data_IF_280286185841
#
_entry.id   IF_280286185841
#
_cell.length_a   1.000
_cell.length_b   1.000
_cell.length_c   1.000
_cell.angle_alpha   90.00
_cell.angle_beta   90.00
_cell.angle_gamma   90.00
#
_symmetry.space_group_name_H-M   'P 1'
#
loop_
_entity.id
_entity.type
_entity.pdbx_description
1 polymer ?
#
# COMPACT_ATOMS: atom_id res chain seq x y z
N UNK A 1 42.67 -3.83 14.81
CA UNK A 1 42.23 -2.67 16.13
C UNK A 1 42.90 -1.16 15.67
N UNK A 2 41.97 -0.49 15.76
CA UNK A 2 40.83 0.29 16.74
C UNK A 2 39.63 0.06 15.68
N UNK A 3 38.57 -0.35 16.84
CA UNK A 3 37.45 0.63 16.71
C UNK A 3 36.55 1.47 16.53
N UNK A 4 36.25 2.53 15.63
CA UNK A 4 35.70 3.85 15.60
C UNK A 4 34.28 3.55 15.27
N UNK A 5 33.49 3.51 16.22
CA UNK A 5 32.22 4.08 16.51
C UNK A 5 31.89 5.36 16.01
N UNK A 6 31.24 5.35 15.16
CA UNK A 6 30.47 5.82 14.74
C UNK A 6 28.95 6.24 15.00
N UNK A 7 29.21 7.00 16.27
CA UNK A 7 27.69 7.22 17.23
C UNK A 7 26.89 8.46 16.06
N UNK A 8 25.60 7.47 15.52
CA UNK A 8 25.06 8.33 14.84
C UNK A 8 23.79 8.71 15.71
N UNK A 9 24.05 9.99 16.45
CA UNK A 9 23.01 11.10 17.20
C UNK A 9 21.40 11.07 16.96
N UNK A 10 20.91 10.36 17.93
CA UNK A 10 19.84 10.29 18.35
C UNK A 10 19.38 11.40 18.60
N UNK A 11 18.90 12.77 17.71
CA UNK A 11 18.52 14.00 18.07
C UNK A 11 17.03 14.25 16.95
N UNK A 12 16.08 13.94 17.58
CA UNK A 12 15.15 14.97 17.11
C UNK A 12 13.76 14.84 18.13
N UNK A 13 13.10 15.46 18.30
CA UNK A 13 12.00 16.04 19.02
C UNK A 13 11.34 14.95 20.59
N UNK A 14 11.63 15.36 21.38
CA UNK A 14 11.46 15.51 22.94
C UNK A 14 10.58 16.69 22.75
N UNK A 15 9.38 16.94 22.38
CA UNK A 15 8.44 17.75 22.41
C UNK A 15 6.86 16.73 22.32
N UNK A 16 6.54 16.67 23.60
CA UNK A 16 4.98 16.48 24.11
C UNK A 16 5.01 16.82 25.30
N UNK A 17 4.59 17.86 25.58
CA UNK A 17 3.99 18.82 26.07
C UNK A 17 3.76 18.43 28.05
N UNK A 18 4.60 18.82 28.70
CA UNK A 18 3.94 19.57 30.49
C UNK A 18 2.54 20.09 29.92
N UNK A 19 1.28 18.74 29.73
CA UNK A 19 0.27 19.14 29.99
C UNK A 19 -0.08 19.49 32.04
N UNK A 20 0.46 20.91 32.27
CA UNK A 20 -0.03 21.43 33.09
C UNK A 20 -1.76 21.31 33.43
N UNK A 21 -2.28 20.24 34.15
CA UNK A 21 -3.11 19.81 34.10
C UNK A 21 -3.71 21.58 35.43
N UNK A 22 -3.95 22.24 34.84
CA UNK A 22 -4.39 23.26 35.77
C UNK A 22 -6.10 22.76 36.40
N UNK A 23 -5.71 21.69 36.58
CA UNK A 23 -7.34 21.70 37.71
C UNK A 23 -7.82 22.76 38.32
N UNK A 24 -8.10 23.72 38.13
CA UNK A 24 -8.47 24.48 39.17
C UNK A 24 -10.08 23.56 39.33
N UNK A 25 -10.25 22.83 39.88
CA UNK A 25 -11.37 22.08 40.77
C UNK A 25 -12.18 23.21 41.47
N UNK A 26 -12.65 23.84 41.12
CA UNK A 26 -14.16 24.76 41.75
C UNK A 26 -14.68 23.83 42.63
N UNK A 27 -14.77 23.33 43.82
CA UNK A 27 -15.08 22.78 44.80
C UNK A 27 -16.85 22.95 44.71
N UNK A 28 -17.09 22.84 43.28
CA UNK A 28 -18.72 22.12 42.74
C UNK A 28 -18.87 20.44 43.63
N UNK A 29 -19.80 20.41 44.38
CA UNK A 29 -19.77 19.05 44.60
C UNK A 29 -20.14 17.78 43.51
N UNK A 30 -19.06 16.82 43.29
CA UNK A 30 -18.70 15.98 42.27
C UNK A 30 -19.73 15.30 41.87
N UNK A 31 -20.95 15.00 42.67
CA UNK A 31 -21.96 14.16 42.74
C UNK A 31 -23.11 14.89 41.87
N UNK A 32 -23.49 16.02 41.78
CA UNK A 32 -24.45 16.81 40.84
C UNK A 32 -24.26 17.10 39.50
N UNK A 33 -23.16 17.11 39.06
CA UNK A 33 -22.73 16.51 37.66
C UNK A 33 -22.75 15.80 37.16
N UNK A 34 -22.44 13.99 38.28
CA UNK A 34 -22.75 12.87 37.54
C UNK A 34 -23.97 12.95 37.31
N UNK A 35 -25.19 13.23 38.77
CA UNK A 35 -26.51 12.91 38.63
C UNK A 35 -26.77 13.55 36.81
N UNK A 36 -26.73 14.59 36.81
CA UNK A 36 -27.14 15.28 35.60
C UNK A 36 -26.96 14.66 33.95
N UNK A 37 -25.55 13.91 34.68
CA UNK A 37 -24.78 13.71 33.01
C UNK A 37 -25.60 11.85 33.05
N UNK A 38 -26.24 11.20 34.20
CA UNK A 38 -26.38 9.95 34.14
C UNK A 38 -27.69 10.00 33.56
N UNK A 39 -28.53 11.13 33.55
CA UNK A 39 -29.66 11.57 33.78
C UNK A 39 -29.63 12.06 32.17
N UNK A 40 -28.73 12.82 31.47
CA UNK A 40 -28.73 13.09 29.95
C UNK A 40 -28.15 11.67 29.55
N UNK A 41 -27.24 10.79 29.67
CA UNK A 41 -27.18 8.93 28.94
C UNK A 41 -27.79 8.37 28.99
N UNK A 42 -29.31 9.09 29.72
CA UNK A 42 -30.86 7.85 29.26
C UNK A 42 -31.59 8.04 28.35
N UNK A 43 -31.32 9.68 28.00
CA UNK A 43 -31.67 10.52 26.63
C UNK A 43 -31.04 10.09 25.15
N UNK A 44 -30.74 10.71 24.33
CA UNK A 44 -30.18 10.71 23.35
C UNK A 44 -28.90 9.60 23.01
N UNK A 45 -27.97 9.83 23.92
CA UNK A 45 -26.93 8.58 23.96
C UNK A 45 -27.04 7.23 23.91
N UNK A 46 -28.48 7.14 25.09
CA UNK A 46 -29.28 6.02 25.17
C UNK A 46 -29.93 5.44 23.51
N UNK A 47 -30.30 6.22 22.98
CA UNK A 47 -31.31 6.07 21.60
C UNK A 47 -30.22 5.88 20.41
N UNK A 48 -29.33 6.23 20.39
CA UNK A 48 -28.05 5.97 19.50
C UNK A 48 -27.45 5.00 19.75
N UNK A 49 -27.15 4.52 20.72
CA UNK A 49 -26.65 3.30 21.42
C UNK A 49 -27.62 1.99 21.12
N UNK A 50 -29.06 2.06 21.11
CA UNK A 50 -30.12 1.08 21.02
C UNK A 50 -30.06 0.77 19.49
N UNK A 51 -29.75 1.59 18.62
CA UNK A 51 -29.51 1.53 17.05
C UNK A 51 -28.55 0.69 16.81
N UNK A 52 -27.31 0.54 17.41
CA UNK A 52 -26.39 -0.48 17.23
C UNK A 52 -27.14 -1.94 17.83
N UNK A 53 -27.84 -2.15 18.38
CA UNK A 53 -28.51 -3.43 18.95
C UNK A 53 -28.62 -4.58 17.41
N UNK A 54 -29.29 -4.04 16.61
CA UNK A 54 -29.30 -5.19 15.31
C UNK A 54 -28.15 -5.21 14.52
N UNK A 55 -27.18 -4.78 14.68
CA UNK A 55 -25.40 -4.95 14.33
C UNK A 55 -25.39 -5.81 14.85
N UNK A 56 -24.98 -5.29 16.39
CA UNK A 56 -24.35 -6.79 17.84
C UNK A 56 -24.98 -7.87 17.13
N UNK A 57 -26.52 -8.06 16.75
CA UNK A 57 -26.74 -10.01 16.53
C UNK A 57 -26.29 -10.46 15.09
N UNK A 58 -25.99 -9.42 14.26
CA UNK A 58 -24.89 -9.84 13.16
C UNK A 58 -23.82 -9.64 13.44
N UNK A 59 -23.08 -9.90 14.16
CA UNK A 59 -21.45 -9.64 14.83
C UNK A 59 -22.00 -11.35 15.28
N UNK A 60 -22.84 -11.55 16.68
CA UNK A 60 -22.73 -12.73 17.42
C UNK A 60 -23.40 -13.88 16.77
N UNK A 61 -24.03 -13.48 15.18
CA UNK A 61 -24.28 -14.78 15.07
C UNK A 61 -23.28 -15.06 13.40
N UNK A 62 -22.58 -14.27 13.59
CA UNK A 62 -20.84 -14.38 12.63
C UNK A 62 -21.37 -13.84 10.90
N UNK A 63 -23.06 -13.62 11.00
CA UNK A 63 -23.52 -13.15 9.58
C UNK A 63 -23.29 -11.75 9.10
N UNK A 64 -22.30 -11.68 8.16
CA UNK A 64 -22.19 -10.47 7.42
C UNK A 64 -23.52 -9.82 7.32
N UNK A 65 -23.70 -8.71 7.62
CA UNK A 65 -24.59 -7.44 7.37
C UNK A 65 -24.50 -7.78 6.22
N UNK A 66 -26.48 -7.46 5.25
CA UNK A 66 -26.14 -8.27 3.87
C UNK A 66 -25.89 -6.98 3.46
N UNK A 67 -25.20 -7.51 2.28
CA UNK A 67 -24.09 -6.80 1.15
C UNK A 67 -25.11 -5.75 0.61
N UNK A 68 -25.64 -4.60 0.94
CA UNK A 68 -26.76 -4.12 -0.17
C UNK A 68 -26.44 -4.12 -1.66
N UNK A 69 -27.88 -4.78 -2.60
CA UNK A 69 -27.27 -5.39 -3.18
C UNK A 69 -26.54 -3.99 -4.89
N UNK A 70 -26.66 -3.25 -4.18
CA UNK A 70 -25.59 -1.61 -5.30
C UNK A 70 -24.05 -2.06 -4.81
N UNK A 71 -23.92 -2.79 -3.63
CA UNK A 71 -22.33 -3.11 -3.63
C UNK A 71 -21.82 -4.32 -4.48
N UNK A 72 -22.79 -5.36 -5.00
CA UNK A 72 -22.53 -6.51 -5.48
C UNK A 72 -22.27 -6.66 -7.28
N UNK A 73 -22.28 -5.32 -7.75
CA UNK A 73 -21.89 -5.43 -9.11
C UNK A 73 -20.52 -5.02 -9.18
N UNK A 74 -20.01 -6.09 -9.27
CA UNK A 74 -18.74 -6.25 -10.22
C UNK A 74 -17.39 -6.69 -8.88
N UNK A 75 -17.89 -7.42 -7.77
CA UNK A 75 -16.51 -7.51 -6.87
C UNK A 75 -15.42 -8.51 -6.91
N UNK A 76 -14.41 -8.77 -7.49
CA UNK A 76 -13.35 -9.08 -8.36
C UNK A 76 -12.66 -9.87 -7.07
N UNK A 77 -12.86 -11.27 -6.29
CA UNK A 77 -12.38 -11.54 -5.23
C UNK A 77 -10.80 -12.14 -5.46
N UNK A 78 -10.13 -11.85 -6.41
CA UNK A 78 -8.24 -12.30 -6.30
C UNK A 78 -8.32 -11.45 -7.54
N UNK A 79 -6.68 -11.29 -7.73
CA UNK A 79 -6.12 -10.58 -8.45
C UNK A 79 -6.46 -11.17 -9.77
N UNK A 80 -6.41 -10.52 -11.17
CA UNK A 80 -6.37 -10.80 -12.72
C UNK A 80 -4.80 -11.23 -12.43
N UNK A 81 -4.04 -10.53 -12.33
CA UNK A 81 -2.34 -10.49 -12.47
C UNK A 81 -1.91 -10.71 -11.01
N UNK A 82 -1.50 -11.97 -10.18
CA UNK A 82 -1.06 -12.18 -8.87
C UNK A 82 0.04 -11.69 -8.56
N UNK A 83 0.37 -10.63 -8.37
CA UNK A 83 1.38 -9.89 -8.02
C UNK A 83 2.78 -10.44 -7.61
N UNK A 84 3.65 -10.58 -8.18
CA UNK A 84 5.36 -10.59 -8.08
C UNK A 84 6.15 -10.68 -6.99
N UNK A 85 6.48 -11.86 -6.55
CA UNK A 85 7.26 -11.49 -4.99
C UNK A 85 8.41 -11.09 -5.69
N UNK A 86 8.39 -9.40 -5.60
CA UNK A 86 9.41 -8.66 -5.82
C UNK A 86 9.92 -7.82 -4.63
N UNK A 87 11.05 -7.44 -4.69
CA UNK A 87 11.33 -6.46 -3.71
C UNK A 87 10.56 -5.12 -3.75
N UNK A 88 9.85 -4.77 -2.71
CA UNK A 88 8.95 -3.34 -2.61
C UNK A 88 9.78 -2.77 -1.62
N UNK A 89 9.59 -0.91 -1.83
CA UNK A 89 9.35 -0.58 -0.96
C UNK A 89 8.47 -0.44 0.58
N UNK A 90 8.61 0.13 1.07
CA UNK A 90 7.25 0.41 2.42
C UNK A 90 6.10 0.43 2.03
N UNK A 91 6.29 1.66 0.97
CA UNK A 91 4.84 2.32 0.77
C UNK A 91 4.39 1.74 -0.71
N UNK A 92 4.95 0.71 -0.69
CA UNK A 92 4.84 0.10 -2.27
C UNK A 92 4.02 -1.24 -1.56
N UNK A 93 4.83 -1.51 -0.55
CA UNK A 93 3.69 -3.30 0.34
C UNK A 93 2.49 -2.72 0.94
N UNK A 94 2.72 -1.21 1.56
CA UNK A 94 1.54 -1.08 2.13
C UNK A 94 0.67 -0.99 1.31
N UNK A 95 0.58 -0.27 -0.07
CA UNK A 95 -0.50 -0.35 -1.19
C UNK A 95 -0.81 -1.56 -1.78
N UNK A 96 0.03 -2.69 -2.13
CA UNK A 96 -0.02 -3.84 -2.29
C UNK A 96 -1.26 -4.39 -1.38
N UNK A 97 -0.38 -4.56 -0.03
CA UNK A 97 -1.56 -4.97 1.35
C UNK A 97 -3.19 -3.89 1.44
N UNK A 98 -2.73 -2.91 1.22
CA UNK A 98 -4.05 -2.24 0.83
C UNK A 98 -5.13 -2.48 0.17
N UNK A 99 -4.38 -2.71 -1.51
CA UNK A 99 -5.40 -3.36 -2.28
C UNK A 99 -5.69 -4.80 -2.38
N UNK A 100 -5.14 -5.77 -1.61
CA UNK A 100 -5.52 -6.75 -0.84
C UNK A 100 -6.30 -6.77 -0.06
N UNK A 101 -6.41 -6.53 0.69
CA UNK A 101 -7.61 -6.14 1.90
C UNK A 101 -9.37 -5.73 1.08
N UNK A 102 -8.90 -4.61 0.09
CA UNK A 102 -9.95 -3.75 -0.47
C UNK A 102 -10.70 -5.03 -1.42
N UNK A 103 -9.64 -5.95 -2.25
CA UNK A 103 -10.31 -6.78 -2.86
C UNK A 103 -10.80 -8.16 -1.96
N UNK A 104 -10.28 -8.66 -1.32
CA UNK A 104 -11.05 -9.28 0.17
C UNK A 104 -12.09 -9.24 0.91
N UNK A 105 -12.55 -7.67 1.04
CA UNK A 105 -13.15 -7.17 1.58
C UNK A 105 -14.80 -7.19 0.56
N UNK A 106 -14.43 -6.83 -0.37
CA UNK A 106 -15.27 -7.29 -1.51
C UNK A 106 -16.66 -6.77 -1.92
N UNK A 107 -16.60 -5.04 -1.21
CA UNK A 107 -17.74 -4.04 -0.65
C UNK A 107 -18.32 -4.55 0.59
N UNK A 108 -17.64 -5.53 1.32
CA UNK A 108 -18.28 -6.10 2.79
C UNK A 108 -17.56 -4.84 3.76
N UNK A 109 -18.89 -4.36 4.21
CA UNK A 109 -18.10 -3.65 5.80
C UNK A 109 -16.70 -3.88 6.69
N UNK A 110 -16.45 -3.14 7.07
CA UNK A 110 -14.25 -2.88 6.99
C UNK A 110 -14.44 -3.64 8.77
N UNK A 111 -15.30 -3.60 9.08
CA UNK A 111 -15.31 -4.16 10.31
C UNK A 111 -15.56 -6.10 10.19
N UNK A 112 -16.20 -6.12 9.41
CA UNK A 112 -16.00 -7.66 8.94
C UNK A 112 -15.34 -8.81 8.27
N UNK A 113 -14.31 -7.58 7.95
CA UNK A 113 -13.08 -7.87 6.74
C UNK A 113 -12.14 -8.88 6.98
N UNK A 114 -12.12 -8.33 8.62
CA UNK A 114 -11.21 -9.20 9.63
C UNK A 114 -11.65 -9.90 10.79
N UNK A 115 -11.25 -10.86 11.64
CA UNK A 115 -11.06 -11.31 12.63
C UNK A 115 -11.02 -10.19 13.79
N UNK A 116 -10.00 -9.82 13.38
CA UNK A 116 -9.36 -8.66 14.36
C UNK A 116 -10.38 -7.18 14.45
N UNK A 117 -10.82 -7.54 13.16
CA UNK A 117 -11.34 -6.25 13.21
C UNK A 117 -13.14 -6.26 14.21
N UNK A 118 -13.48 -7.67 13.53
CA UNK A 118 -14.54 -8.03 14.56
C UNK A 118 -14.71 -7.97 15.84
N UNK A 119 -13.31 -8.81 16.70
CA UNK A 119 -13.33 -8.46 18.04
C UNK A 119 -13.40 -7.15 18.35
N UNK A 120 -12.46 -6.29 17.32
CA UNK A 120 -11.84 -4.70 18.04
C UNK A 120 -13.55 -4.17 18.50
N UNK A 121 -14.57 -4.30 17.02
CA UNK A 121 -15.75 -3.77 17.33
C UNK A 121 -16.34 -4.19 18.29
N UNK A 122 -16.17 -5.52 18.57
CA UNK A 122 -17.24 -6.17 19.35
C UNK A 122 -16.55 -6.07 21.42
N UNK A 123 -15.58 -5.66 21.17
CA UNK A 123 -14.92 -4.78 22.74
C UNK A 123 -15.24 -3.46 22.98
N UNK A 124 -15.18 -2.73 21.96
CA UNK A 124 -15.64 -1.43 21.85
C UNK A 124 -17.06 -1.33 21.86
N UNK A 125 -17.91 -1.78 21.70
CA UNK A 125 -19.72 -1.99 21.52
C UNK A 125 -19.78 -2.92 23.34
N UNK A 126 -19.13 -3.88 24.12
CA UNK A 126 -18.87 -3.87 25.30
C UNK A 126 -18.80 -2.64 25.89
N UNK A 127 -17.36 -2.85 25.67
CA UNK A 127 -17.00 -1.37 26.88
C UNK A 127 -18.21 0.26 26.47
N UNK A 128 -18.52 0.12 25.68
CA UNK A 128 -19.68 0.81 25.68
C UNK A 128 -21.57 0.65 26.31
N UNK A 129 -21.51 -0.56 26.40
CA UNK A 129 -22.42 -1.29 26.93
C UNK A 129 -22.53 -1.20 28.47
N UNK A 130 -20.74 -1.29 29.13
CA UNK A 130 -20.82 -0.80 30.37
C UNK A 130 -20.79 0.17 30.84
N UNK A 131 -20.47 1.18 30.07
CA UNK A 131 -20.42 2.52 30.09
C UNK A 131 -21.76 2.95 29.92
N UNK A 132 -22.46 2.70 29.68
CA UNK A 132 -24.29 2.74 29.16
C UNK A 132 -24.92 2.74 30.35
N UNK A 133 -24.46 1.30 30.78
CA UNK A 133 -25.36 0.76 31.83
C UNK A 133 -24.61 1.17 33.46
N UNK A 134 -23.47 2.07 33.16
CA UNK A 134 -23.06 1.96 34.81
C UNK A 134 -24.21 2.67 35.76
N UNK A 135 -23.92 2.59 37.20
CA UNK A 135 -24.53 3.08 38.13
C UNK A 135 -24.17 4.72 38.22
N UNK A 136 -24.97 5.52 38.77
CA UNK A 136 -24.12 6.63 39.13
C UNK A 136 -22.97 6.90 40.09
N UNK A 137 -21.82 7.09 39.63
CA UNK A 137 -21.25 7.40 40.42
C UNK A 137 -20.43 9.02 40.66
N UNK A 138 -19.85 9.38 41.68
CA UNK A 138 -19.36 10.64 41.75
C UNK A 138 -18.56 11.24 41.08
N UNK A 139 -17.57 10.27 40.47
CA UNK A 139 -16.28 10.39 39.41
C UNK A 139 -17.37 10.18 37.80
N UNK A 140 -18.29 10.05 37.69
CA UNK A 140 -18.98 9.82 36.63
C UNK A 140 -18.51 10.98 35.00
N UNK A 141 -18.84 12.11 35.68
CA UNK A 141 -18.48 13.06 34.76
C UNK A 141 -16.77 13.36 34.69
N UNK A 142 -15.56 12.38 35.08
CA UNK A 142 -14.65 12.75 34.51
C UNK A 142 -14.15 11.81 33.70
N UNK A 143 -13.24 12.39 32.90
CA UNK A 143 -12.07 11.29 32.00
C UNK A 143 -13.22 10.99 30.57
N UNK A 144 -14.15 11.67 30.58
CA UNK A 144 -14.94 11.02 29.33
C UNK A 144 -14.55 11.39 28.08
N UNK A 145 -13.74 12.45 27.62
CA UNK A 145 -13.27 13.02 26.74
C UNK A 145 -11.98 11.77 26.35
N UNK A 146 -11.07 11.47 27.27
CA UNK A 146 -9.93 10.46 27.35
C UNK A 146 -10.75 9.13 26.82
N UNK A 147 -11.65 8.74 27.64
CA UNK A 147 -12.45 7.77 27.02
C UNK A 147 -13.17 6.88 26.25
N UNK A 148 -13.76 8.42 25.34
CA UNK A 148 -14.32 8.36 24.23
C UNK A 148 -13.11 8.20 23.02
N UNK A 149 -11.87 9.26 23.40
CA UNK A 149 -10.67 9.24 22.50
C UNK A 149 -10.10 8.03 22.10
N UNK A 150 -10.14 7.45 23.44
CA UNK A 150 -9.63 6.02 23.35
C UNK A 150 -10.38 4.85 22.63
N UNK A 151 -11.52 4.89 22.63
CA UNK A 151 -12.63 4.31 21.80
C UNK A 151 -12.69 4.72 20.36
N UNK A 152 -12.24 5.47 20.07
CA UNK A 152 -12.15 5.98 18.71
C UNK A 152 -10.68 5.90 17.79
N UNK A 153 -9.70 5.72 19.16
CA UNK A 153 -8.39 5.54 18.31
C UNK A 153 -8.72 3.70 18.05
N UNK A 154 -9.05 3.15 19.05
CA UNK A 154 -9.29 1.54 18.46
C UNK A 154 -10.51 1.26 16.97
N UNK A 155 -11.63 2.49 16.97
CA UNK A 155 -12.38 2.52 15.39
C UNK A 155 -11.26 2.87 14.50
N UNK A 156 -10.56 3.64 14.65
CA UNK A 156 -9.49 4.36 13.60
C UNK A 156 -8.28 3.27 13.14
N UNK A 157 -8.43 2.17 13.92
CA UNK A 157 -7.54 0.92 13.72
C UNK A 157 -8.36 0.29 12.82
N UNK A 158 -9.46 -0.24 12.41
CA UNK A 158 -10.41 -0.64 11.72
C UNK A 158 -10.36 -0.47 10.76
N UNK A 159 -10.77 1.36 10.46
CA UNK A 159 -11.43 2.23 9.26
C UNK A 159 -9.78 2.13 8.59
N UNK A 160 -10.30 1.83 7.03
CA UNK A 160 -9.46 1.94 5.99
C UNK A 160 -8.64 3.08 5.88
N UNK A 161 -7.83 2.71 5.03
CA UNK A 161 -6.61 4.18 4.91
C UNK A 161 -7.55 5.44 4.67
N UNK A 162 -7.25 6.22 5.38
CA UNK A 162 -7.45 7.97 5.39
C UNK A 162 -7.62 8.36 4.03
N UNK A 163 -8.37 9.32 3.59
CA UNK A 163 -8.39 9.37 2.20
C UNK A 163 -7.17 10.44 1.40
N UNK A 164 -6.13 10.92 2.11
CA UNK A 164 -4.70 11.21 1.98
C UNK A 164 -3.57 10.45 2.40
N UNK A 165 -4.06 9.66 2.96
CA UNK A 165 -3.01 8.57 2.78
C UNK A 165 -3.30 7.49 1.51
N UNK A 166 -4.50 7.14 1.09
CA UNK A 166 -5.00 6.72 0.17
C UNK A 166 -4.64 7.29 -1.19
N UNK A 167 -4.65 8.57 -1.60
CA UNK A 167 -4.20 9.35 -2.14
C UNK A 167 -2.30 9.13 -2.44
N UNK A 168 -1.93 9.03 -1.13
CA UNK A 168 -0.16 8.78 -1.21
C UNK A 168 0.30 7.16 -1.61
N UNK A 169 -0.47 6.21 -1.20
CA UNK A 169 -0.68 5.15 -1.78
C UNK A 169 -0.79 4.95 -3.23
N UNK A 170 -1.96 5.48 -3.98
CA UNK A 170 -1.70 5.70 -5.26
C UNK A 170 -0.96 6.21 -6.04
N UNK A 171 -0.18 7.20 -5.33
CA UNK A 171 1.02 8.00 -6.11
C UNK A 171 2.29 6.79 -6.10
N UNK A 172 2.78 6.42 -4.91
CA UNK A 172 3.57 5.67 -4.79
C UNK A 172 3.35 3.99 -5.89
N UNK A 173 2.24 3.55 -5.84
CA UNK A 173 1.95 2.59 -6.82
C UNK A 173 1.83 2.69 -8.27
N UNK A 174 1.93 4.32 -8.84
CA UNK A 174 1.60 4.53 -10.26
C UNK A 174 2.99 5.21 -10.10
N UNK A 175 3.87 5.49 -9.42
CA UNK A 175 5.85 5.25 -9.74
C UNK A 175 5.75 3.79 -9.95
N UNK A 176 5.86 3.28 -9.32
CA UNK A 176 6.23 1.93 -9.54
C UNK A 176 5.23 0.99 -10.26
N UNK A 177 4.27 0.96 -10.83
CA UNK A 177 4.04 1.02 -12.24
C UNK A 177 4.46 1.50 -13.37
N UNK A 178 4.98 2.78 -13.27
CA UNK A 178 5.45 3.61 -14.03
C UNK A 178 7.39 2.58 -14.84
N UNK A 179 7.63 1.95 -13.53
CA UNK A 179 8.60 1.61 -13.45
C UNK A 179 8.88 0.23 -13.93
N UNK A 180 7.98 -0.59 -13.85
CA UNK A 180 7.49 -2.02 -14.04
C UNK A 180 7.47 -1.64 -15.94
N UNK A 181 6.13 -0.83 -16.48
CA UNK A 181 6.05 -0.87 -17.53
C UNK A 181 7.36 -0.42 -18.18
N UNK A 182 8.14 0.36 -17.74
CA UNK A 182 9.77 0.98 -18.55
C UNK A 182 10.75 -0.65 -18.57
N UNK A 183 10.23 -1.19 -17.47
CA UNK A 183 11.07 -2.70 -17.69
C UNK A 183 11.00 -3.49 -18.30
N UNK A 184 9.60 -3.92 -18.35
CA UNK A 184 8.76 -4.52 -19.55
C UNK A 184 9.11 -4.41 -20.62
N UNK A 185 8.75 -3.02 -21.05
CA UNK A 185 9.08 -2.25 -22.01
C UNK A 185 11.01 -2.56 -22.53
N UNK A 186 11.67 -2.41 -22.05
CA UNK A 186 13.15 -2.93 -22.09
C UNK A 186 13.60 -4.72 -22.38
N UNK A 187 12.61 -5.03 -21.45
CA UNK A 187 12.98 -6.31 -21.83
C UNK A 187 12.22 -6.48 -23.50
N UNK A 188 11.49 -6.25 -23.56
CA UNK A 188 10.68 -6.40 -25.39
C UNK A 188 11.41 -5.50 -26.47
N UNK A 189 12.75 -4.91 -26.06
CA UNK A 189 13.07 -4.64 -26.44
C UNK A 189 14.15 -5.22 -27.33
N UNK A 190 14.06 -5.55 -29.24
CA UNK A 190 15.45 -6.44 -29.95
C UNK A 190 16.66 -6.41 -29.43
N UNK A 191 16.89 -6.94 -29.16
CA UNK A 191 18.70 -7.31 -28.95
C UNK A 191 19.33 -6.54 -30.17
N UNK A 192 20.30 -5.44 -29.76
CA UNK A 192 20.53 -4.74 -30.56
C UNK A 192 21.94 -6.39 -31.24
N UNK A 193 21.31 -5.96 -32.68
CA UNK A 193 22.55 -6.97 -33.77
C UNK A 193 23.91 -6.90 -33.27
N UNK A 194 24.96 -7.71 -33.41
CA UNK A 194 25.77 -7.14 -32.89
C UNK A 194 26.68 -6.33 -34.18
N UNK A 195 26.90 -5.42 -33.21
CA UNK A 195 27.88 -4.35 -34.23
C UNK A 195 29.35 -4.75 -33.90
N UNK A 196 29.51 -5.33 -35.40
CA UNK A 196 31.26 -5.82 -35.98
C UNK A 196 32.43 -5.49 -34.95
N UNK A 197 32.26 -7.03 -34.60
CA UNK A 197 33.40 -7.53 -33.73
C UNK A 197 34.63 -6.67 -34.34
N UNK A 198 35.24 -6.66 -34.13
CA UNK A 198 36.41 -5.31 -34.82
C UNK A 198 37.28 -6.81 -35.35
N UNK A 199 37.31 -6.44 -36.46
CA UNK A 199 38.16 -7.98 -37.20
C UNK A 199 39.23 -8.46 -36.92
N UNK A 200 40.31 -6.91 -36.23
CA UNK A 200 41.25 -7.56 -35.35
C UNK A 200 40.85 -7.71 -34.21
N UNK A 201 41.26 -8.72 -33.53
CA UNK A 201 41.86 -8.84 -32.44
C UNK A 201 43.04 -9.17 -32.48
N UNK A 202 43.88 -8.05 -32.41
CA UNK A 202 45.45 -8.23 -32.03
C UNK A 202 45.96 -9.68 -31.37
N UNK A 203 46.21 -10.32 -31.99
CA UNK A 203 46.67 -11.32 -31.05
C UNK A 203 48.16 -11.20 -31.99
N UNK A 204 48.66 -9.65 -31.30
CA UNK A 204 50.00 -9.30 -31.37
C UNK A 204 50.41 -9.08 -29.93
N UNK A 205 50.96 -10.54 -29.75
CA UNK A 205 51.95 -11.33 -29.11
C UNK A 205 52.10 -12.56 -28.94
N UNK A 206 52.45 -13.13 -30.22
CA UNK A 206 52.95 -15.00 -30.59
C UNK A 206 54.02 -14.97 -31.51
N UNK A 207 54.43 -13.63 -32.12
CA UNK A 207 55.60 -13.75 -33.22
C UNK A 207 57.00 -13.31 -31.94
N UNK A 208 57.05 -14.40 -31.12
CA UNK A 208 58.19 -14.47 -30.23
C UNK A 208 59.08 -15.69 -29.61
N UNK A 209 60.18 -15.59 -30.25
CA UNK A 209 60.27 -16.89 -30.89
C UNK A 209 61.33 -17.12 -29.24
N UNK A 210 61.11 -17.71 -28.21
CA UNK A 210 61.36 -19.01 -27.50
C UNK A 210 60.65 -19.98 -27.10
N UNK A 211 61.31 -21.06 -27.01
CA UNK A 211 61.34 -22.49 -26.32
C UNK A 211 59.45 -23.03 -25.27
N UNK A 212 59.55 -24.23 -25.29
CA UNK A 212 58.69 -25.02 -24.92
C UNK A 212 57.71 -24.82 -23.68
N UNK A 213 56.50 -25.03 -24.28
CA UNK A 213 55.42 -26.19 -23.27
C UNK A 213 54.72 -24.77 -22.10
N UNK A 214 53.59 -24.05 -22.57
CA UNK A 214 53.03 -23.71 -21.50
C UNK A 214 51.71 -23.74 -22.03
N UNK A 215 50.61 -23.88 -21.27
CA UNK A 215 49.35 -23.41 -22.10
C UNK A 215 49.07 -22.38 -21.62
N UNK A 216 48.25 -21.39 -22.46
CA UNK A 216 47.60 -20.28 -22.22
C UNK A 216 46.76 -20.16 -21.24
N UNK A 217 46.79 -20.22 -20.18
CA UNK A 217 45.49 -20.69 -19.23
C UNK A 217 44.97 -18.84 -19.43
N UNK A 218 43.74 -18.63 -19.52
CA UNK A 218 43.29 -17.47 -18.82
C UNK A 218 42.85 -17.29 -18.07
N UNK A 219 43.88 -16.60 -17.25
CA UNK A 219 43.60 -16.24 -15.92
C UNK A 219 42.31 -15.50 -15.39
N UNK A 220 41.05 -16.08 -14.98
CA UNK A 220 40.18 -15.93 -14.75
C UNK A 220 40.76 -15.66 -13.37
N UNK A 221 41.24 -14.73 -12.39
CA UNK A 221 41.46 -14.27 -11.64
C UNK A 221 41.01 -15.24 -10.20
N UNK A 222 41.95 -16.45 -9.75
CA UNK A 222 41.49 -17.53 -9.14
C UNK A 222 41.85 -16.66 -7.91
N UNK A 223 40.77 -16.09 -7.29
CA UNK A 223 40.75 -15.74 -5.71
C UNK A 223 41.28 -17.37 -5.14
N UNK A 224 42.66 -17.28 -4.33
CA UNK A 224 43.05 -17.57 -3.17
C UNK A 224 44.72 -17.82 -3.08
N UNK A 225 45.59 -17.68 -2.55
CA UNK A 225 47.00 -17.76 -2.01
C UNK A 225 47.39 -16.94 -0.73
N UNK A 226 47.99 -17.44 0.18
CA UNK A 226 48.04 -17.40 1.74
C UNK A 226 49.06 -16.38 2.06
N UNK A 227 48.55 -15.63 3.66
CA UNK A 227 49.56 -15.40 4.62
C UNK A 227 49.98 -13.89 4.18
N UNK A 228 49.72 -12.67 4.50
CA UNK A 228 50.43 -11.35 4.68
C UNK A 228 49.72 -11.07 5.93
N UNK A 229 50.95 -11.46 6.92
CA UNK A 229 50.50 -10.89 8.14
C UNK A 229 50.19 -9.28 8.16
N UNK A 230 49.26 -9.00 8.46
CA UNK A 230 48.90 -6.97 9.13
C UNK A 230 49.16 -6.26 8.32
N UNK A 231 47.77 -6.18 7.44
CA UNK A 231 47.60 -5.30 6.88
C UNK A 231 45.59 -5.17 6.83
N UNK A 232 45.13 -4.08 7.74
CA UNK A 232 44.43 -2.94 8.19
C UNK A 232 43.07 -3.62 6.96
N UNK A 233 41.89 -4.25 7.93
CA UNK A 233 41.13 -4.03 6.98
C UNK A 233 39.65 -2.93 7.00
N UNK A 234 40.33 -1.38 7.30
CA UNK A 234 39.81 -0.44 7.57
C UNK A 234 39.59 0.94 6.40
N UNK A 235 40.45 -0.07 5.26
CA UNK A 235 40.33 1.49 4.19
C UNK A 235 39.59 0.70 3.34
N UNK A 236 38.06 2.68 2.84
CA UNK A 236 37.71 1.93 1.83
C UNK A 236 38.55 2.06 0.73
N UNK A 237 38.25 0.95 -0.20
CA UNK A 237 38.48 0.89 -1.67
C UNK A 237 38.69 2.77 -2.12
N UNK A 238 39.85 2.82 -2.92
CA UNK A 238 40.06 4.19 -3.56
C UNK A 238 39.09 3.95 -4.52
N UNK A 239 38.00 4.80 -5.30
CA UNK A 239 37.39 4.98 -6.69
C UNK A 239 38.42 4.26 -7.63
N UNK A 240 38.47 3.64 -8.15
CA UNK A 240 39.26 2.55 -9.45
C UNK A 240 39.44 4.06 -10.51
N UNK A 241 40.31 4.77 -10.66
CA UNK A 241 40.53 5.54 -11.51
C UNK A 241 40.23 5.01 -13.10
N UNK A 242 39.29 5.71 -13.64
CA UNK A 242 38.93 5.31 -15.78
C UNK A 242 39.01 3.83 -15.37
N UNK A 243 37.65 3.56 -15.60
CA UNK A 243 37.06 2.47 -16.61
C UNK A 243 36.83 3.08 -18.07
N UNK A 244 38.02 2.66 -18.40
CA UNK A 244 38.11 3.24 -19.78
C UNK A 244 37.27 2.41 -20.61
N UNK A 245 36.14 3.01 -20.92
CA UNK A 245 34.52 2.86 -21.33
C UNK A 245 35.44 2.38 -23.24
N UNK A 246 35.41 1.33 -23.21
CA UNK A 246 35.94 0.58 -24.76
C UNK A 246 34.34 0.96 -25.57
N UNK A 247 34.49 1.70 -26.38
CA UNK A 247 33.36 2.30 -27.06
C UNK A 247 33.44 3.15 -28.11
N UNK A 248 33.15 3.32 -28.95
CA UNK A 248 33.21 4.41 -30.20
C UNK A 248 32.72 6.00 -28.64
N UNK A 249 33.81 7.00 -28.81
CA UNK A 249 33.55 8.36 -28.18
C UNK A 249 32.13 8.93 -28.15
N UNK A 250 31.83 9.22 -27.00
CA UNK A 250 30.03 9.65 -26.88
C UNK A 250 30.30 11.13 -27.64
N UNK A 251 29.65 11.26 -28.83
CA UNK A 251 29.84 12.68 -29.95
C UNK A 251 28.55 13.42 -28.50
N UNK A 252 29.55 14.68 -28.20
CA UNK A 252 29.06 15.45 -27.35
C UNK A 252 27.96 16.44 -27.84
N UNK A 253 27.85 16.37 -29.49
CA UNK A 253 26.76 16.91 -29.96
C UNK A 253 25.12 16.33 -30.05
N UNK A 254 25.54 15.00 -29.82
CA UNK A 254 24.22 14.13 -29.34
C UNK A 254 23.46 15.04 -28.45
N UNK A 255 22.35 15.24 -28.37
CA UNK A 255 21.15 15.77 -26.94
C UNK A 255 21.06 15.21 -26.23
N UNK A 256 21.44 15.16 -24.99
CA UNK A 256 21.18 14.25 -23.83
C UNK A 256 19.72 13.41 -23.81
N UNK A 257 20.39 12.09 -23.56
CA UNK A 257 18.80 11.46 -24.16
C UNK A 257 18.12 11.59 -23.02
N UNK A 258 16.62 12.23 -23.36
CA UNK A 258 15.52 13.16 -22.40
C UNK A 258 15.44 11.79 -22.00
N UNK A 259 14.99 11.56 -20.84
CA UNK A 259 14.28 10.75 -19.60
C UNK A 259 12.54 10.61 -20.33
N UNK A 260 12.56 9.37 -21.20
CA UNK A 260 11.27 9.38 -21.52
C UNK A 260 10.59 8.97 -20.43
N UNK A 261 9.59 10.16 -20.36
CA UNK A 261 8.35 10.26 -18.99
C UNK A 261 7.40 9.52 -19.28
N UNK A 262 7.43 9.23 -18.05
CA UNK A 262 6.72 7.59 -17.67
C UNK A 262 5.35 7.97 -18.11
N UNK A 263 4.72 6.72 -18.50
CA UNK A 263 2.98 7.08 -19.06
C UNK A 263 2.55 7.48 -17.93
N UNK A 264 1.54 8.48 -18.58
CA UNK A 264 0.64 8.99 -17.03
C UNK A 264 0.05 7.63 -17.24
N UNK A 265 -0.84 7.30 -15.50
CA UNK A 265 -1.50 6.32 -14.80
C UNK A 265 -2.62 6.78 -14.19
N UNK A 266 -2.76 8.03 -14.04
CA UNK A 266 -3.60 8.59 -13.13
C UNK A 266 -5.40 8.39 -13.64
N UNK A 267 -5.77 8.25 -14.74
CA UNK A 267 -7.02 8.42 -15.43
C UNK A 267 -7.10 6.73 -15.72
N UNK A 268 -8.44 6.33 -15.93
CA UNK A 268 -9.29 5.04 -16.01
C UNK A 268 -8.60 4.54 -17.46
N UNK A 269 -8.56 5.83 -18.40
CA UNK A 269 -8.61 5.71 -19.83
C UNK A 269 -6.77 5.84 -19.99
N UNK A 270 -6.43 6.52 -19.03
CA UNK A 270 -4.67 6.23 -19.28
C UNK A 270 -4.31 4.47 -18.65
N UNK A 271 -4.65 4.08 -17.93
CA UNK A 271 -4.26 2.94 -17.36
C UNK A 271 -4.67 1.92 -18.89
N UNK A 272 -6.12 2.23 -19.48
CA UNK A 272 -6.41 0.94 -20.48
C UNK A 272 -5.39 1.21 -21.77
N UNK A 273 -4.85 2.90 -22.11
CA UNK A 273 -3.89 2.97 -23.01
C UNK A 273 -2.59 2.25 -22.74
N UNK A 274 -2.28 2.23 -21.67
CA UNK A 274 -0.61 1.94 -20.87
C UNK A 274 -0.81 0.11 -20.96
N UNK A 275 -2.04 -0.62 -20.72
CA UNK A 275 -2.47 -1.84 -21.28
C UNK A 275 -2.31 -2.12 -22.73
N UNK A 276 -3.13 -1.68 -23.37
CA UNK A 276 -2.77 -1.69 -25.07
C UNK A 276 -1.57 -1.39 -25.46
N UNK A 277 -0.57 -0.35 -25.25
CA UNK A 277 0.69 -0.34 -25.88
C UNK A 277 1.37 -1.01 -25.26
N UNK A 278 1.69 -1.84 -24.25
CA UNK A 278 2.05 -2.83 -23.81
C UNK A 278 1.86 -4.36 -24.55
N UNK A 279 0.70 -4.27 -24.59
CA UNK A 279 0.07 -5.96 -25.37
C UNK A 279 0.33 -5.36 -26.35
N UNK A 280 0.50 -4.77 -27.66
CA UNK A 280 0.65 -3.89 -28.67
C UNK A 280 2.31 -4.56 -29.14
N UNK A 281 2.94 -3.88 -28.11
CA UNK A 281 4.64 -4.33 -28.34
C UNK A 281 5.04 -5.40 -27.83
N UNK A 282 4.29 -6.07 -27.05
CA UNK A 282 4.81 -7.97 -27.04
C UNK A 282 3.88 -8.34 -27.97
N UNK A 283 2.71 -7.80 -28.91
CA UNK A 283 2.47 -8.87 -30.32
C UNK A 283 3.24 -8.31 -31.10
N UNK A 284 3.84 -7.41 -31.64
CA UNK A 284 4.79 -6.55 -31.96
C UNK A 284 6.34 -7.37 -32.25
N UNK A 285 6.64 -7.77 -31.65
CA UNK A 285 8.01 -8.13 -30.83
C UNK A 285 7.71 -9.55 -31.01
N UNK A 286 6.65 -10.14 -31.29
CA UNK A 286 6.47 -11.93 -31.36
C UNK A 286 6.61 -12.53 -29.94
N UNK A 287 6.37 -11.96 -28.99
CA UNK A 287 6.09 -12.06 -27.37
C UNK A 287 4.61 -12.84 -27.60
N UNK A 288 3.93 -13.04 -28.48
CA UNK A 288 2.24 -13.15 -27.93
C UNK A 288 1.90 -13.86 -29.61
N UNK A 289 1.52 -15.05 -29.27
CA UNK A 289 1.02 -15.49 -30.52
C UNK A 289 0.04 -14.68 -31.45
N UNK A 290 0.28 -15.02 -32.62
CA UNK A 290 -0.30 -13.70 -33.71
C UNK A 290 -2.05 -14.18 -33.48
N UNK A 291 -2.23 -15.68 -33.11
CA UNK A 291 -3.69 -15.39 -32.56
C UNK A 291 -4.31 -14.85 -31.45
N UNK A 292 -3.73 -13.92 -30.46
CA UNK A 292 -4.35 -13.23 -29.60
C UNK A 292 -4.85 -12.15 -30.41
N UNK A 293 -5.92 -11.84 -31.17
CA UNK A 293 -6.53 -10.74 -32.23
C UNK A 293 -7.28 -10.50 -31.06
N UNK A 294 -8.04 -11.60 -30.27
CA UNK A 294 -9.17 -11.06 -29.52
C UNK A 294 -9.43 -9.75 -28.64
N UNK A 295 -7.85 -8.78 -28.36
CA UNK A 295 -8.25 -7.77 -27.97
C UNK A 295 -9.10 -6.25 -27.97
N UNK A 296 -9.74 -6.56 -29.27
CA UNK A 296 -10.79 -5.80 -29.97
C UNK A 296 -12.01 -5.74 -29.26
N UNK A 297 -12.60 -6.90 -28.85
CA UNK A 297 -14.02 -7.15 -28.55
C UNK A 297 -14.13 -6.50 -27.77
N UNK A 298 -15.56 -5.93 -26.89
CA UNK A 298 -15.93 -5.75 -25.88
C UNK A 298 -15.83 -6.63 -24.87
N UNK A 299 -14.37 -6.74 -23.64
CA UNK A 299 -14.24 -7.03 -22.96
C UNK A 299 -15.74 -7.61 -22.16
N UNK A 300 -16.53 -8.44 -21.98
CA UNK A 300 -17.40 -9.17 -20.77
C UNK A 300 -16.53 -8.57 -19.77
N UNK A 301 -17.14 -7.71 -19.03
CA UNK A 301 -16.16 -7.02 -17.93
C UNK A 301 -17.64 -6.87 -17.17
N UNK A 302 -16.83 -7.08 -15.86
CA UNK A 302 -17.32 -6.83 -14.15
C UNK A 302 -18.01 -5.28 -14.71
N UNK A 303 -19.52 -5.40 -14.05
CA UNK A 303 -19.80 -3.78 -14.64
C UNK A 303 -19.22 -2.47 -14.12
N UNK A 304 -18.38 -1.74 -14.24
CA UNK A 304 -18.27 -0.73 -13.80
C UNK A 304 -16.50 -0.82 -13.39
N UNK A 305 -15.94 -1.64 -13.99
CA UNK A 305 -14.77 -2.01 -14.22
C UNK A 305 -13.88 -2.09 -15.41
N UNK A 306 -13.71 -1.12 -16.26
CA UNK A 306 -13.39 -1.79 -17.82
C UNK A 306 -11.80 -1.70 -17.69
N UNK A 307 -10.92 -1.11 -16.51
CA UNK A 307 -9.48 -1.68 -16.29
C UNK A 307 -9.42 -3.13 -15.97
N UNK A 308 -10.10 -3.52 -15.24
CA UNK A 308 -10.20 -5.22 -15.05
C UNK A 308 -10.43 -6.16 -15.97
N UNK A 309 -11.47 -5.42 -16.80
CA UNK A 309 -11.91 -6.50 -18.04
C UNK A 309 -11.11 -6.43 -19.58
N UNK A 310 -10.52 -5.14 -19.23
CA UNK A 310 -8.96 -4.85 -19.90
C UNK A 310 -7.69 -5.95 -20.10
N UNK A 311 -7.45 -6.11 -18.58
CA UNK A 311 -6.72 -6.58 -18.20
C UNK A 311 -6.96 -8.30 -18.14
N UNK A 312 -7.84 -8.78 -17.95
CA UNK A 312 -8.80 -10.23 -18.26
C UNK A 312 -8.87 -10.52 -19.38
N UNK A 313 -8.93 -9.85 -20.42
CA UNK A 313 -8.71 -9.84 -21.88
C UNK A 313 -6.94 -10.45 -21.94
N UNK A 314 -6.38 -9.69 -21.71
CA UNK A 314 -4.80 -9.54 -21.86
C UNK A 314 -4.67 -10.84 -20.99
N UNK A 315 -4.96 -11.24 -19.98
CA UNK A 315 -4.58 -12.63 -19.05
C UNK A 315 -4.84 -13.58 -20.26
N UNK A 316 -5.94 -13.42 -20.87
CA UNK A 316 -6.34 -14.60 -21.68
C UNK A 316 -5.07 -14.69 -23.13
N UNK A 317 -5.02 -13.74 -23.38
CA UNK A 317 -4.00 -13.49 -24.37
C UNK A 317 -2.97 -13.63 -24.03
N UNK A 318 -2.39 -14.17 -22.55
CA UNK A 318 -1.07 -14.57 -22.10
C UNK A 318 -0.95 -15.69 -21.41
N UNK A 319 -1.90 -16.96 -21.86
CA UNK A 319 -2.31 -17.94 -21.86
C UNK A 319 -1.33 -18.79 -22.83
N UNK A 320 -0.28 -19.50 -22.52
CA UNK A 320 0.82 -19.52 -23.48
C UNK A 320 0.46 -21.47 -23.71
N UNK A 321 0.25 -21.78 -22.64
CA UNK A 321 -0.55 -23.28 -22.74
C UNK A 321 -1.43 -23.59 -24.31
N UNK A 322 -2.53 -22.78 -24.57
CA UNK A 322 -2.71 -22.78 -26.19
C UNK A 322 -1.66 -22.43 -27.58
N UNK A 323 -0.18 -22.36 -27.10
CA UNK A 323 0.57 -21.22 -28.03
C UNK A 323 1.86 -22.16 -28.69
N UNK A 324 1.87 -23.54 -27.96
CA UNK A 324 2.58 -24.62 -28.39
C UNK A 324 4.34 -23.85 -28.38
N UNK A 325 4.72 -22.59 -27.99
CA UNK A 325 5.97 -22.20 -28.04
C UNK A 325 6.31 -21.48 -26.64
N UNK A 326 7.70 -22.07 -25.93
CA UNK A 326 7.73 -21.20 -24.80
C UNK A 326 7.99 -19.91 -25.14
N UNK A 327 7.31 -18.91 -24.27
CA UNK A 327 7.54 -16.98 -24.37
C UNK A 327 9.34 -17.15 -23.75
N UNK A 328 9.09 -15.99 -24.36
CA UNK A 328 10.82 -15.67 -23.46
C UNK A 328 10.31 -15.37 -22.00
N UNK A 329 11.01 -15.69 -21.05
CA UNK A 329 10.58 -15.07 -19.74
C UNK A 329 10.95 -14.74 -19.50
N UNK A 330 11.95 -13.64 -19.71
CA UNK A 330 12.46 -12.68 -19.03
C UNK A 330 10.87 -10.86 -19.94
N UNK A 331 10.83 -11.62 -20.74
CA UNK A 331 9.72 -10.48 -21.11
C UNK A 331 8.37 -10.99 -20.63
N UNK A 332 7.81 -12.33 -20.45
CA UNK A 332 6.83 -12.87 -19.43
C UNK A 332 6.41 -12.29 -18.39
N UNK A 333 7.82 -12.28 -17.39
CA UNK A 333 7.73 -11.62 -16.19
C UNK A 333 7.65 -10.41 -16.08
N UNK A 334 7.87 -9.55 -17.36
CA UNK A 334 8.08 -8.28 -17.14
C UNK A 334 6.52 -7.63 -17.76
N UNK A 335 6.16 -8.59 -18.40
CA UNK A 335 4.82 -8.21 -18.36
C UNK A 335 3.84 -8.42 -17.47
N UNK A 336 4.05 -9.41 -16.90
CA UNK A 336 3.28 -10.28 -15.91
C UNK A 336 3.35 -8.85 -14.64
N UNK A 337 4.07 -8.50 -14.41
CA UNK A 337 4.70 -7.29 -13.16
C UNK A 337 4.05 -6.49 -13.90
N UNK A 338 4.50 -5.72 -15.08
CA UNK A 338 3.63 -4.43 -15.45
C UNK A 338 2.01 -4.45 -15.05
N UNK A 339 1.64 -5.29 -16.07
CA UNK A 339 -0.32 -5.41 -16.01
C UNK A 339 -0.76 -5.74 -14.25
N UNK A 340 0.53 -6.88 -13.54
CA UNK A 340 -0.37 -6.63 -11.76
C UNK A 340 -0.21 -5.17 -11.03
N UNK A 341 1.06 -4.78 -11.65
CA UNK A 341 0.91 -2.88 -11.31
C UNK A 341 0.00 -1.78 -11.32
N UNK A 342 -0.12 -2.09 -12.98
CA UNK A 342 -1.27 -1.38 -13.24
C UNK A 342 -2.78 -1.68 -12.36
N UNK A 343 -2.89 -2.68 -12.29
CA UNK A 343 -4.03 -3.56 -11.48
C UNK A 343 -4.65 -2.91 -9.75
N UNK A 344 -3.13 -2.95 -9.60
CA UNK A 344 -3.01 -2.50 -7.99
C UNK A 344 -3.45 -0.62 -8.14
N UNK A 345 -3.00 0.15 -9.08
CA UNK A 345 -3.37 1.34 -9.15
C UNK A 345 -4.99 1.75 -9.55
N UNK A 346 -5.42 0.25 -10.54
CA UNK A 346 -6.70 0.96 -10.18
C UNK A 346 -7.84 0.39 -9.40
N UNK A 347 -7.17 -0.77 -8.30
CA UNK A 347 -7.89 -1.01 -7.16
C UNK A 347 -7.92 0.20 -5.96
N UNK A 348 -6.89 0.74 -6.30
CA UNK A 348 -6.64 2.39 -5.21
C UNK A 348 -6.99 3.34 -5.56
N UNK A 349 -7.15 3.07 -6.78
CA UNK A 349 -7.95 4.73 -7.38
C UNK A 349 -9.11 4.39 -7.24
N UNK A 350 -10.00 3.00 -7.21
CA UNK A 350 -11.37 3.34 -6.94
C UNK A 350 -11.49 2.67 -5.31
N UNK A 351 -10.91 2.88 -4.62
CA UNK A 351 -10.88 2.55 -3.29
C UNK A 351 -12.15 3.17 -2.42
N UNK A 352 -12.46 4.99 -3.33
CA UNK A 352 -13.01 5.29 -2.35
C UNK A 352 -14.24 5.46 -3.00
N UNK A 353 -14.69 4.96 -4.20
CA UNK A 353 -15.83 4.41 -4.74
C UNK A 353 -16.47 3.48 -4.69
N UNK A 354 -15.63 2.50 -4.10
CA UNK A 354 -16.02 0.57 -3.72
C UNK A 354 -16.17 0.57 -2.49
N UNK A 355 -14.71 1.30 -1.40
CA UNK A 355 -15.67 1.19 -0.11
C UNK A 355 -16.90 1.23 0.47
N UNK A 356 -17.35 0.84 1.31
CA UNK A 356 -18.54 0.63 1.92
C UNK A 356 -18.74 3.01 2.19
N UNK A 357 -19.28 3.63 1.71
CA UNK A 357 -20.03 4.71 1.88
C UNK A 357 -19.87 4.67 3.45
N UNK A 358 -19.30 5.19 4.18
CA UNK A 358 -19.58 5.49 5.68
C UNK A 358 -20.29 3.90 6.05
N UNK A 359 -19.27 3.08 6.99
CA UNK A 359 -19.90 1.83 7.54
C UNK A 359 -20.55 2.34 8.29
N UNK A 360 -22.12 1.84 8.14
CA UNK A 360 -23.62 2.77 9.17
C UNK A 360 -23.13 2.16 10.75
N UNK A 361 -22.68 1.16 10.78
CA UNK A 361 -22.10 0.74 11.82
C UNK A 361 -21.02 1.70 12.97
N UNK A 362 -19.97 1.61 12.18
CA UNK A 362 -18.93 2.69 12.76
C UNK A 362 -19.56 4.03 12.74
N UNK A 363 -20.02 4.82 11.86
CA UNK A 363 -21.06 5.71 11.84
C UNK A 363 -21.67 6.02 13.18
N UNK A 364 -22.77 4.90 13.53
CA UNK A 364 -23.44 4.41 14.49
C UNK A 364 -22.95 4.59 16.00
N UNK A 365 -21.93 3.93 16.02
CA UNK A 365 -20.65 3.48 17.35
C UNK A 365 -20.45 5.64 17.26
N UNK A 366 -19.90 6.05 16.36
CA UNK A 366 -19.44 7.27 16.27
C UNK A 366 -20.16 8.65 16.86
N UNK A 367 -21.42 8.44 16.39
CA UNK A 367 -23.03 9.17 17.06
C UNK A 367 -23.71 9.38 18.52
N UNK A 368 -22.95 7.53 19.03
CA UNK A 368 -22.78 7.08 20.39
C UNK A 368 -21.87 8.39 20.90
N UNK A 369 -20.69 8.05 20.53
CA UNK A 369 -19.56 8.92 21.62
C UNK A 369 -20.19 10.46 21.50
N UNK A 370 -20.18 10.80 20.35
CA UNK A 370 -20.77 12.05 20.08
C UNK A 370 -21.95 12.28 20.81
N UNK A 371 -23.17 12.06 21.03
CA UNK A 371 -23.79 12.16 22.10
C UNK A 371 -23.68 11.93 23.32
N UNK A 372 -22.69 11.30 23.97
CA UNK A 372 -21.93 10.93 25.14
C UNK A 372 -21.03 12.31 25.41
N UNK A 373 -20.48 13.03 24.82
CA UNK A 373 -19.74 14.03 24.90
C UNK A 373 -20.44 15.40 24.81
N UNK A 374 -21.29 15.41 24.31
CA UNK A 374 -22.36 16.38 24.34
C UNK A 374 -23.52 16.22 26.14
N UNK A 375 -24.17 14.90 26.01
CA UNK A 375 -24.45 14.54 27.52
C UNK A 375 -23.22 15.29 27.97
N UNK A 376 -22.20 15.32 28.05
CA UNK A 376 -21.09 15.61 29.70
C UNK A 376 -21.25 16.84 29.38
N UNK A 377 -21.05 17.81 28.30
CA UNK A 377 -20.91 19.31 28.40
C UNK A 377 -22.36 19.82 28.85
N UNK A 378 -23.49 19.30 28.50
CA UNK A 378 -24.59 19.97 29.37
C UNK A 378 -24.71 19.77 30.71
N UNK A 379 -24.01 18.53 31.09
CA UNK A 379 -24.16 18.18 32.56
C UNK A 379 -23.29 19.41 33.24
N UNK A 380 -22.40 19.59 32.51
CA UNK A 380 -21.41 20.50 33.37
C UNK A 380 -21.59 22.16 33.23
N UNK A 381 -22.30 22.23 32.15
CA UNK A 381 -22.89 23.57 32.09
C UNK A 381 -23.57 24.06 32.99
N UNK A 382 -24.49 22.93 33.65
CA UNK A 382 -26.20 22.80 34.07
C UNK A 382 -25.50 23.09 35.48
N UNK A 383 -24.45 22.82 35.93
CA UNK A 383 -23.61 22.89 37.03
C UNK A 383 -23.54 24.60 37.12
N UNK A 384 -22.55 24.68 36.61
CA UNK A 384 -21.77 26.36 36.32
C UNK A 384 -23.21 27.48 36.62
N UNK A 385 -24.44 27.13 35.68
CA UNK A 385 -25.54 28.08 35.89
C UNK A 385 -26.25 27.80 37.43
N UNK A 386 -26.36 26.95 37.74
CA UNK A 386 -26.32 26.08 38.96
C UNK A 386 -25.89 26.84 40.67
N UNK A 387 -24.24 27.02 40.22
CA UNK A 387 -23.69 27.55 40.79
C UNK A 387 -23.44 28.87 41.03
N UNK A 388 -24.17 29.82 39.79
CA UNK A 388 -23.75 31.14 39.73
C UNK A 388 -25.51 32.14 40.57
N UNK A 389 -26.20 30.66 40.30
CA UNK A 389 -27.55 31.59 40.72
C UNK A 389 -27.76 31.19 42.38
N UNK A 390 -26.82 30.68 43.30
CA UNK A 390 -26.84 31.19 44.71
C UNK A 390 -25.38 32.17 45.10
#
# INVERSE_FOLDING_TARGET
MPRSTSLVVLAAAGLILQVSTQASARNAPPAACAIAFHDALKGEARARFEAIAPIRKAIATGRSAPVPASAATGTVSRFVFDPPRVRRDKEEMRALKTAGDLLKSAGRPEWSASANSRWIVDRVIADLTDFMDQDVTPFMCGGVETYVATLEAYLDRIEGPQPAALAGLVSAQSERAGKSLAAAKAAMRPVPLPTYAPEYRPIAVLDGTTTEGAPVTVELRRGMGPEIPGRDLTRPAAPSAAQEVFGPPFDPALPPKRPMAPPPLASERDRIAAINALMSLARDGGFLPERSSMLQGPAAGVAGRPVLARLSAAKGALDLRAAGSAPDPVAYRGLVEALSDIELVDHLAHAESEGPRQDPLLASVRATFEAILVAQKTAVRSEIETAQSQ
#
